data_IF_588268371580
#
_entry.id   IF_588268371580
#
_cell.length_a   1.000
_cell.length_b   1.000
_cell.length_c   1.000
_cell.angle_alpha   90.00
_cell.angle_beta   90.00
_cell.angle_gamma   90.00
#
_symmetry.space_group_name_H-M   'P 1'
#
loop_
_entity.id
_entity.type
_entity.pdbx_description
1 polymer ?
#
# COMPACT_ATOMS: atom_id res chain seq x y z
N UNK A 1 -14.64 -11.19 52.97
CA UNK A 1 -13.97 -10.90 51.26
C UNK A 1 -14.03 -12.09 50.86
N UNK A 2 -14.95 -12.83 50.07
CA UNK A 2 -14.81 -14.38 49.69
C UNK A 2 -15.54 -13.98 48.18
N UNK A 3 -15.83 -13.11 47.73
CA UNK A 3 -16.37 -13.31 46.41
C UNK A 3 -15.43 -12.94 45.05
N UNK A 4 -14.39 -12.41 45.18
CA UNK A 4 -13.14 -12.56 44.56
C UNK A 4 -12.72 -13.67 43.66
N UNK A 5 -12.63 -14.83 44.69
CA UNK A 5 -11.87 -16.22 44.23
C UNK A 5 -12.86 -16.87 43.27
N UNK A 6 -13.77 -16.94 43.01
CA UNK A 6 -14.93 -17.47 42.34
C UNK A 6 -14.86 -16.53 40.79
N UNK A 7 -14.75 -15.93 40.77
CA UNK A 7 -14.99 -14.58 39.45
C UNK A 7 -13.90 -15.12 38.74
N UNK A 8 -12.70 -15.24 39.50
CA UNK A 8 -10.99 -15.02 38.93
C UNK A 8 -11.43 -17.30 38.44
N UNK A 9 -11.62 -17.82 39.04
CA UNK A 9 -11.42 -19.11 38.98
C UNK A 9 -12.28 -19.28 37.67
N UNK A 10 -13.56 -19.05 37.62
CA UNK A 10 -14.15 -18.87 36.70
C UNK A 10 -13.79 -18.62 35.15
N UNK A 11 -12.93 -17.42 35.24
CA UNK A 11 -12.39 -16.77 34.20
C UNK A 11 -11.26 -17.53 33.92
N UNK A 12 -10.40 -18.10 34.57
CA UNK A 12 -9.08 -19.16 34.29
C UNK A 12 -9.88 -20.30 33.67
N UNK A 13 -10.88 -20.59 34.56
CA UNK A 13 -11.52 -22.14 33.60
C UNK A 13 -11.60 -21.96 31.76
N UNK A 14 -12.55 -20.20 31.69
CA UNK A 14 -12.70 -20.31 30.36
C UNK A 14 -11.64 -19.87 29.51
N UNK A 15 -10.54 -19.48 30.06
CA UNK A 15 -8.82 -19.29 29.48
C UNK A 15 -8.87 -20.48 29.11
N UNK A 16 -8.33 -21.43 29.73
CA UNK A 16 -8.41 -23.00 29.62
C UNK A 16 -9.26 -23.86 28.63
N UNK A 17 -10.09 -23.44 28.62
CA UNK A 17 -10.96 -23.85 27.66
C UNK A 17 -10.96 -23.76 26.32
N UNK A 18 -10.47 -22.26 26.08
CA UNK A 18 -10.20 -21.31 24.81
C UNK A 18 -8.76 -21.48 24.15
N UNK A 19 -7.55 -22.16 25.19
CA UNK A 19 -6.44 -22.26 25.06
C UNK A 19 -6.36 -23.71 24.64
N UNK A 20 -7.29 -25.08 25.26
CA UNK A 20 -7.64 -26.31 24.60
C UNK A 20 -7.71 -25.99 22.82
N UNK A 21 -9.20 -25.52 22.78
CA UNK A 21 -9.14 -25.27 21.21
C UNK A 21 -8.26 -24.78 20.38
N UNK A 22 -7.60 -24.03 20.84
CA UNK A 22 -5.90 -22.99 19.98
C UNK A 22 -4.86 -23.96 19.89
N UNK A 23 -5.38 -24.57 21.39
CA UNK A 23 -3.92 -26.29 21.12
C UNK A 23 -4.06 -26.93 20.14
N UNK A 24 -5.45 -27.48 19.91
CA UNK A 24 -5.88 -28.24 18.92
C UNK A 24 -6.26 -27.73 17.25
N UNK A 25 -5.83 -26.85 16.84
CA UNK A 25 -5.79 -26.14 15.51
C UNK A 25 -4.22 -26.61 14.98
N UNK A 26 -4.52 -27.44 13.70
CA UNK A 26 -3.79 -27.76 12.77
C UNK A 26 -2.90 -26.87 12.24
N UNK A 27 -1.55 -27.10 12.58
CA UNK A 27 -0.47 -26.41 11.97
C UNK A 27 -0.04 -26.77 10.71
N UNK A 28 0.36 -25.61 9.60
CA UNK A 28 1.00 -25.80 8.59
C UNK A 28 2.60 -25.96 8.62
N UNK A 29 3.57 -26.01 7.94
CA UNK A 29 5.07 -25.95 7.98
C UNK A 29 5.37 -24.35 7.90
N UNK A 30 6.19 -23.91 8.38
CA UNK A 30 6.22 -22.33 7.98
C UNK A 30 7.11 -22.18 6.48
N UNK A 31 7.91 -23.57 6.58
CA UNK A 31 8.38 -23.47 4.91
C UNK A 31 7.24 -23.61 3.83
N UNK A 32 6.10 -23.88 4.26
CA UNK A 32 5.10 -24.49 3.26
C UNK A 32 4.30 -22.87 2.82
N UNK A 33 4.03 -22.24 3.89
CA UNK A 33 3.13 -21.15 4.42
C UNK A 33 4.08 -19.88 3.62
N UNK A 34 5.38 -19.92 3.78
CA UNK A 34 6.44 -19.36 3.10
C UNK A 34 6.09 -19.45 1.80
N UNK A 35 6.28 -20.57 1.14
CA UNK A 35 6.44 -20.25 -0.30
C UNK A 35 5.27 -20.24 -0.81
N UNK A 36 3.73 -20.23 -0.26
CA UNK A 36 2.47 -20.01 -0.48
C UNK A 36 2.06 -18.84 -0.51
N UNK A 37 2.96 -17.94 -0.10
CA UNK A 37 3.19 -16.79 0.45
C UNK A 37 3.85 -15.70 -1.16
N UNK A 38 4.48 -16.75 -1.23
CA UNK A 38 5.68 -15.97 -2.16
C UNK A 38 4.87 -16.22 -3.63
N UNK A 39 4.65 -17.68 -3.92
CA UNK A 39 3.93 -17.87 -5.12
C UNK A 39 2.60 -17.17 -5.61
N UNK A 40 2.06 -16.86 -4.54
CA UNK A 40 0.70 -15.70 -4.32
C UNK A 40 1.17 -14.18 -4.83
N UNK A 41 2.46 -13.69 -4.25
CA UNK A 41 3.10 -12.63 -4.14
C UNK A 41 3.58 -12.28 -5.70
N UNK A 42 4.55 -13.50 -6.62
CA UNK A 42 4.89 -13.48 -7.53
C UNK A 42 3.93 -13.36 -8.96
N UNK A 43 2.58 -14.20 -8.52
CA UNK A 43 1.36 -14.55 -9.42
C UNK A 43 0.64 -12.90 -9.57
N UNK A 44 1.05 -12.11 -8.88
CA UNK A 44 -0.36 -10.96 -8.54
C UNK A 44 1.01 -9.96 -9.06
N UNK A 45 2.11 -9.76 -9.25
CA UNK A 45 3.06 -8.56 -8.52
C UNK A 45 2.77 -8.14 -9.93
N UNK A 46 2.66 -8.34 -11.15
CA UNK A 46 2.29 -7.67 -12.50
C UNK A 46 0.89 -6.77 -12.42
N UNK A 47 0.01 -6.90 -11.78
CA UNK A 47 -1.47 -6.28 -11.60
C UNK A 47 -0.76 -5.40 -10.67
N UNK A 48 -0.21 -5.30 -9.55
CA UNK A 48 0.15 -4.50 -8.24
C UNK A 48 0.38 -3.32 -9.38
N UNK A 49 -0.03 -1.82 -9.53
CA UNK A 49 0.56 -0.66 -10.13
C UNK A 49 1.44 -0.06 -9.20
N UNK A 50 1.97 -0.74 -7.73
CA UNK A 50 2.92 -0.24 -7.03
C UNK A 50 4.00 -0.70 -7.08
N UNK A 51 3.64 -2.42 -7.56
CA UNK A 51 4.92 -2.91 -7.86
C UNK A 51 5.90 -3.03 -9.17
N UNK A 52 4.54 -2.88 -10.12
CA UNK A 52 4.74 -2.62 -11.64
C UNK A 52 4.40 -1.55 -11.50
N UNK A 53 5.16 -0.19 -12.36
CA UNK A 53 4.17 0.80 -12.54
C UNK A 53 3.32 1.24 -14.02
N UNK A 54 2.17 1.62 -13.87
CA UNK A 54 1.32 1.79 -14.80
C UNK A 54 1.73 2.98 -15.67
N UNK A 55 1.75 2.92 -17.16
CA UNK A 55 1.85 3.74 -17.80
C UNK A 55 0.59 5.28 -17.01
N UNK A 56 1.31 6.86 -17.27
CA UNK A 56 0.75 7.87 -16.69
C UNK A 56 -1.04 7.68 -17.11
N UNK A 57 -0.88 7.79 -18.40
CA UNK A 57 -2.44 7.35 -18.91
C UNK A 57 -3.35 6.59 -18.17
N UNK A 58 -3.08 5.29 -17.59
CA UNK A 58 -4.02 4.18 -16.62
C UNK A 58 -3.64 5.28 -15.32
N UNK A 59 -3.16 5.41 -14.54
CA UNK A 59 -2.74 5.77 -13.71
C UNK A 59 -4.18 7.57 -13.26
N UNK A 60 -5.03 7.02 -12.57
CA UNK A 60 -6.05 7.54 -12.23
C UNK A 60 -5.94 8.77 -11.26
N UNK A 61 -4.17 9.16 -10.85
CA UNK A 61 -3.78 10.28 -10.16
C UNK A 61 -3.16 10.76 -10.72
N UNK A 62 -2.70 10.83 -12.39
CA UNK A 62 -1.86 11.40 -12.82
C UNK A 62 -2.65 12.68 -12.87
N UNK A 63 -1.60 14.03 -12.75
CA UNK A 63 -1.44 15.39 -13.45
C UNK A 63 -2.56 15.51 -14.59
N UNK A 64 -3.90 15.77 -14.88
CA UNK A 64 -4.07 16.63 -15.66
C UNK A 64 -3.51 17.36 -16.27
N UNK A 65 -2.71 17.18 -17.53
CA UNK A 65 -1.51 18.24 -18.28
C UNK A 65 -3.28 18.77 -18.90
N UNK A 66 -3.51 19.85 -17.54
CA UNK A 66 -4.42 20.89 -19.36
C UNK A 66 -3.77 21.90 -20.18
N UNK A 67 -3.97 20.78 -21.20
CA UNK A 67 -2.99 21.53 -22.57
C UNK A 67 -3.53 22.67 -22.76
N UNK A 68 -2.72 23.96 -22.51
CA UNK A 68 -2.27 25.32 -23.23
C UNK A 68 -2.44 25.10 -24.64
N UNK A 69 -3.51 25.20 -24.91
CA UNK A 69 -3.85 24.78 -26.76
C UNK A 69 -3.48 26.33 -27.16
N UNK A 70 -3.06 26.82 -26.46
CA UNK A 70 -2.16 28.56 -26.81
C UNK A 70 -0.59 28.40 -27.12
N UNK A 71 -0.23 27.53 -26.43
CA UNK A 71 1.23 27.31 -27.17
C UNK A 71 1.94 26.85 -28.29
N UNK A 72 0.61 25.28 -28.64
CA UNK A 72 1.46 24.69 -29.93
C UNK A 72 1.45 25.28 -31.39
N UNK A 73 0.59 26.81 -31.04
CA UNK A 73 0.36 27.80 -32.38
C UNK A 73 1.52 29.24 -32.50
N UNK A 74 2.63 29.13 -31.44
CA UNK A 74 3.62 29.56 -31.33
C UNK A 74 4.79 29.52 -31.44
N UNK A 75 5.10 27.86 -32.05
CA UNK A 75 6.14 27.25 -31.92
C UNK A 75 6.84 27.42 -34.03
N UNK A 76 5.70 27.41 -34.34
CA UNK A 76 5.98 27.77 -36.13
C UNK A 76 6.34 29.01 -36.75
N UNK A 77 6.13 30.04 -35.52
CA UNK A 77 6.53 31.33 -35.38
C UNK A 77 8.31 31.45 -35.16
N UNK A 78 9.08 30.66 -35.21
CA UNK A 78 10.33 31.08 -35.15
C UNK A 78 11.16 32.22 -34.20
N UNK A 79 10.28 32.49 -32.59
CA UNK A 79 10.91 33.11 -31.81
C UNK A 79 11.28 32.27 -30.70
N UNK A 80 12.67 32.60 -30.29
CA UNK A 80 13.15 32.07 -29.26
C UNK A 80 12.63 32.22 -27.86
N UNK A 81 12.05 31.79 -27.12
CA UNK A 81 11.72 31.77 -25.89
C UNK A 81 12.54 30.62 -24.40
N UNK A 82 13.56 30.96 -24.37
CA UNK A 82 14.14 30.90 -23.40
C UNK A 82 13.33 30.77 -21.82
N UNK A 83 12.47 29.62 -21.29
CA UNK A 83 12.12 29.92 -20.12
C UNK A 83 12.53 28.30 -19.55
N UNK A 84 13.71 27.90 -18.83
CA UNK A 84 13.56 27.44 -18.11
C UNK A 84 12.95 26.30 -17.18
N UNK A 85 12.83 25.00 -16.56
CA UNK A 85 11.75 24.87 -15.61
C UNK A 85 11.91 25.71 -14.32
N UNK A 86 11.09 25.93 -13.75
CA UNK A 86 10.76 26.74 -12.08
C UNK A 86 11.05 25.78 -11.70
N UNK A 87 12.81 25.23 -11.22
CA UNK A 87 12.93 25.09 -9.76
C UNK A 87 12.71 25.28 -8.68
N UNK A 88 11.69 24.86 -8.02
CA UNK A 88 11.68 25.45 -6.32
C UNK A 88 12.60 25.85 -5.48
N UNK A 89 12.86 27.61 -6.07
CA UNK A 89 13.88 27.82 -5.00
C UNK A 89 13.59 29.71 -4.72
N UNK A 90 12.14 29.49 -3.89
CA UNK A 90 12.05 30.77 -3.46
C UNK A 90 11.56 30.23 -1.96
N UNK A 91 12.24 30.05 -0.99
CA UNK A 91 12.65 29.94 0.49
C UNK A 91 13.74 31.30 0.84
N UNK A 92 12.95 32.12 1.47
CA UNK A 92 13.39 33.44 2.04
C UNK A 92 14.62 34.65 1.39
N UNK A 93 14.24 35.58 1.13
CA UNK A 93 14.28 36.64 1.78
C UNK A 93 13.31 37.65 2.39
#
# INVERSE_FOLDING_TARGET
>A
MATNNTASIAQARKLVEQLKMEANIDRIKVSKAAADLTSYCEAHAKEDPLLSPVPASENPFREKKFFCAILSNAINAGGGFMCLPMTDSQFKR
#
